data_IF_583956022466
#
_entry.id   IF_583956022466
#
_cell.length_a   1.000
_cell.length_b   1.000
_cell.length_c   1.000
_cell.angle_alpha   90.00
_cell.angle_beta   90.00
_cell.angle_gamma   90.00
#
_symmetry.space_group_name_H-M   'P 1'
#
loop_
_entity.id
_entity.type
_entity.pdbx_description
1 polymer ?
#
# COMPACT_ATOMS: atom_id res chain seq x y z
N UNK A 1 3.37 -17.88 50.25
CA UNK A 1 3.99 -17.10 49.61
C UNK A 1 2.99 -15.66 49.30
N UNK A 2 3.18 -14.38 49.86
CA UNK A 2 2.11 -13.64 49.40
C UNK A 2 2.59 -12.24 48.56
N UNK A 3 4.09 -12.14 48.90
CA UNK A 3 4.87 -11.01 48.23
C UNK A 3 4.85 -11.04 46.78
N UNK A 4 4.19 -11.30 45.93
CA UNK A 4 4.45 -11.16 44.16
C UNK A 4 3.07 -10.39 44.34
N UNK A 5 1.70 -10.35 44.84
CA UNK A 5 0.78 -9.49 44.79
C UNK A 5 0.95 -8.22 44.98
N UNK A 6 1.76 -7.76 46.39
CA UNK A 6 1.91 -6.30 47.05
C UNK A 6 2.74 -5.85 46.08
N UNK A 7 3.79 -6.32 45.11
CA UNK A 7 4.63 -6.02 44.56
C UNK A 7 3.95 -5.69 43.22
N UNK A 8 2.87 -6.55 42.91
CA UNK A 8 2.13 -6.24 41.46
C UNK A 8 0.79 -5.05 41.65
N UNK A 9 0.44 -5.11 43.00
CA UNK A 9 -0.07 -4.03 42.56
C UNK A 9 0.26 -2.65 43.23
N UNK A 10 1.74 -1.96 43.96
CA UNK A 10 2.58 -1.08 43.60
C UNK A 10 2.40 -0.87 42.78
N UNK A 11 2.93 -1.80 42.37
CA UNK A 11 3.72 -1.30 40.30
C UNK A 11 2.59 -0.53 39.31
N UNK A 12 1.19 -1.51 40.10
CA UNK A 12 0.12 -0.89 39.46
C UNK A 12 -0.31 0.46 39.49
N UNK A 13 -0.25 0.72 41.23
CA UNK A 13 -0.28 2.16 41.40
C UNK A 13 0.40 3.22 40.77
N UNK A 14 1.92 2.31 40.69
CA UNK A 14 2.93 3.61 40.17
C UNK A 14 2.75 4.07 38.84
N UNK A 15 2.11 3.02 38.30
CA UNK A 15 1.65 3.14 36.45
C UNK A 15 0.20 4.38 37.02
N UNK A 16 -0.31 3.92 37.35
CA UNK A 16 -1.85 5.00 37.64
C UNK A 16 -1.20 5.95 37.99
N UNK A 17 -0.24 6.10 39.25
CA UNK A 17 0.10 7.69 39.24
C UNK A 17 0.63 8.07 38.65
N UNK A 18 1.93 7.61 37.41
CA UNK A 18 2.72 8.16 36.45
C UNK A 18 1.37 8.76 35.26
N UNK A 19 0.88 8.21 34.82
CA UNK A 19 -0.65 8.27 33.77
C UNK A 19 -0.79 9.37 34.06
N UNK A 20 -1.70 9.75 35.28
CA UNK A 20 -2.07 11.28 36.10
C UNK A 20 -1.21 11.92 35.93
N UNK A 21 -0.01 11.69 36.82
CA UNK A 21 0.83 12.88 36.14
C UNK A 21 1.10 13.47 34.24
N UNK A 22 1.09 12.42 33.76
CA UNK A 22 1.62 12.71 32.24
C UNK A 22 0.05 13.52 31.93
N UNK A 23 -0.95 12.96 32.12
CA UNK A 23 -2.48 13.19 31.84
C UNK A 23 -2.97 14.39 32.56
N UNK A 24 -3.23 14.69 33.73
CA UNK A 24 -3.60 16.03 34.45
C UNK A 24 -2.80 16.86 34.60
N UNK A 25 -1.06 17.17 34.52
CA UNK A 25 -0.04 17.90 34.51
C UNK A 25 -0.07 18.69 33.11
N UNK A 26 -0.43 20.01 33.15
CA UNK A 26 -0.29 20.49 32.07
C UNK A 26 1.36 20.32 31.09
N UNK A 27 1.13 20.10 29.89
CA UNK A 27 2.79 19.58 29.34
C UNK A 27 3.35 21.24 29.35
N UNK A 28 4.87 21.45 29.88
CA UNK A 28 5.75 22.84 30.11
C UNK A 28 5.15 23.36 28.91
N UNK A 29 5.31 25.07 28.28
CA UNK A 29 4.61 25.29 28.16
C UNK A 29 5.88 25.59 26.87
N UNK A 30 6.58 25.21 27.14
CA UNK A 30 8.10 25.10 25.67
C UNK A 30 7.98 24.06 24.85
N UNK A 31 7.36 22.71 25.42
CA UNK A 31 7.18 21.65 24.07
C UNK A 31 5.79 21.77 24.30
N UNK A 32 4.89 22.51 24.80
CA UNK A 32 3.45 22.65 23.74
C UNK A 32 4.12 23.80 22.54
N UNK A 33 4.47 24.74 22.90
CA UNK A 33 4.74 25.57 21.85
C UNK A 33 5.76 24.84 20.51
N UNK A 34 6.34 24.02 20.82
CA UNK A 34 7.51 23.29 20.11
C UNK A 34 6.54 21.96 19.62
N UNK A 35 5.78 21.56 20.30
CA UNK A 35 4.63 20.48 19.11
C UNK A 35 4.11 20.95 18.43
N UNK A 36 3.35 22.33 18.93
CA UNK A 36 2.50 23.01 18.29
C UNK A 36 3.15 23.58 16.74
N UNK A 37 4.26 24.24 16.68
CA UNK A 37 5.34 24.92 15.68
C UNK A 37 5.52 23.08 14.60
N UNK A 38 5.89 22.37 15.14
CA UNK A 38 6.25 21.18 14.07
C UNK A 38 4.63 20.89 13.38
N UNK A 39 2.94 20.40 14.49
CA UNK A 39 2.31 20.05 14.08
C UNK A 39 2.36 21.29 12.90
N UNK A 40 2.60 22.85 12.59
CA UNK A 40 2.15 23.94 11.75
C UNK A 40 2.98 23.27 10.74
N UNK A 41 4.09 23.15 10.75
CA UNK A 41 5.20 22.64 9.67
C UNK A 41 4.70 21.04 8.97
N UNK A 42 4.37 20.25 9.74
CA UNK A 42 3.83 19.03 9.33
C UNK A 42 2.48 18.84 8.28
N UNK A 43 1.41 19.70 9.32
CA UNK A 43 0.10 20.50 7.83
C UNK A 43 0.32 21.06 7.08
N UNK A 44 1.30 21.93 6.78
CA UNK A 44 1.99 22.95 5.71
C UNK A 44 2.61 21.72 5.02
N UNK A 45 3.00 20.63 5.19
CA UNK A 45 4.17 20.10 4.05
C UNK A 45 2.86 18.87 3.42
N UNK A 46 2.07 18.39 4.06
CA UNK A 46 0.73 17.95 3.82
C UNK A 46 0.25 18.32 2.69
N UNK A 47 -0.50 19.82 3.03
CA UNK A 47 -1.01 20.64 2.17
C UNK A 47 0.00 20.83 0.90
N UNK A 48 0.97 21.07 1.02
CA UNK A 48 1.78 20.90 -0.62
C UNK A 48 1.72 19.75 -1.04
N UNK A 49 2.13 18.66 -0.49
CA UNK A 49 2.36 17.20 -0.68
C UNK A 49 0.72 16.75 -2.01
N UNK A 50 -0.58 17.49 -1.16
CA UNK A 50 -1.94 16.78 -2.07
C UNK A 50 -1.64 17.70 -2.82
N UNK A 51 -1.59 19.42 -2.73
CA UNK A 51 -2.00 20.14 -4.12
C UNK A 51 -0.97 19.91 -5.38
N UNK A 52 0.02 19.42 -4.56
CA UNK A 52 1.08 19.50 -6.15
C UNK A 52 0.84 18.13 -6.47
N UNK A 53 0.37 17.28 -5.81
CA UNK A 53 0.35 15.78 -6.12
C UNK A 53 1.57 14.93 -5.95
N UNK A 54 2.35 15.64 -5.06
CA UNK A 54 3.69 14.98 -4.99
C UNK A 54 3.57 12.94 -4.19
N UNK A 55 4.06 12.73 -4.90
CA UNK A 55 4.42 11.06 -3.80
C UNK A 55 5.49 11.48 -2.88
N UNK A 56 5.51 10.52 -1.89
CA UNK A 56 6.49 10.52 -1.50
C UNK A 56 6.96 8.65 -1.23
N UNK A 57 7.60 8.33 -1.41
CA UNK A 57 8.35 7.02 -1.37
C UNK A 57 9.63 6.78 -0.42
N UNK A 58 8.78 5.49 0.12
CA UNK A 58 10.63 4.84 1.01
C UNK A 58 11.35 3.87 -0.25
N UNK A 59 12.41 3.96 -0.17
CA UNK A 59 13.07 2.94 -0.76
C UNK A 59 13.90 2.14 0.58
N UNK A 60 13.99 0.58 -0.22
CA UNK A 60 14.28 -0.18 0.48
C UNK A 60 15.99 -0.44 0.28
N UNK A 61 16.63 0.39 -0.76
CA UNK A 61 17.79 -0.05 -1.06
C UNK A 61 18.98 0.99 -0.39
N UNK A 62 18.39 2.00 0.03
CA UNK A 62 19.00 3.93 0.18
C UNK A 62 18.66 4.22 1.40
N UNK A 63 17.26 4.04 2.54
CA UNK A 63 17.20 4.73 3.18
C UNK A 63 16.89 6.19 3.39
N UNK A 64 16.66 6.30 2.02
CA UNK A 64 16.10 7.62 1.39
C UNK A 64 14.84 7.94 0.81
N UNK A 65 14.55 8.65 1.36
CA UNK A 65 13.03 9.43 0.27
C UNK A 65 12.72 9.58 -1.10
N UNK A 66 12.62 9.27 -1.88
CA UNK A 66 12.67 9.87 -3.27
C UNK A 66 11.05 10.94 -3.09
N UNK A 67 10.87 11.78 -3.50
CA UNK A 67 9.60 13.25 -3.45
C UNK A 67 9.51 13.50 -4.80
N UNK A 68 8.90 13.52 -5.81
CA UNK A 68 8.44 13.68 -7.03
C UNK A 68 7.12 13.67 -7.24
N UNK A 69 6.81 14.72 -8.19
CA UNK A 69 5.38 14.24 -8.36
C UNK A 69 4.84 12.91 -9.25
N UNK A 70 3.26 13.06 -9.56
CA UNK A 70 2.99 11.54 -10.20
C UNK A 70 3.43 11.55 -11.68
N UNK A 71 3.19 13.21 -11.78
CA UNK A 71 3.54 12.97 -13.32
C UNK A 71 5.08 12.51 -13.70
N UNK A 72 5.67 13.00 -12.90
CA UNK A 72 7.20 12.30 -13.14
C UNK A 72 7.42 10.58 -13.05
N UNK A 73 6.83 10.29 -11.99
CA UNK A 73 6.56 8.73 -11.96
C UNK A 73 6.26 7.69 -13.07
N UNK A 74 5.17 8.80 -13.34
CA UNK A 74 4.37 8.54 -14.80
C UNK A 74 5.43 8.52 -16.10
N UNK A 75 6.11 9.72 -16.45
CA UNK A 75 6.96 9.68 -16.97
C UNK A 75 8.54 8.68 -17.05
N UNK A 76 8.78 8.71 -15.61
CA UNK A 76 10.05 7.25 -15.57
C UNK A 76 9.72 6.04 -15.91
N UNK A 77 8.32 5.52 -15.59
CA UNK A 77 7.73 4.57 -15.54
C UNK A 77 7.32 3.82 -17.63
N UNK A 78 7.20 5.06 -18.53
CA UNK A 78 7.04 4.72 -19.64
C UNK A 78 8.07 4.96 -19.94
N UNK A 79 9.68 5.44 -19.50
CA UNK A 79 11.09 5.48 -19.97
C UNK A 79 11.86 4.58 -19.49
N UNK A 80 10.87 3.52 -18.50
CA UNK A 80 11.50 2.38 -18.04
C UNK A 80 10.67 1.09 -19.32
N UNK A 81 9.58 1.92 -19.28
CA UNK A 81 9.17 0.63 -20.30
C UNK A 81 9.47 0.55 -21.56
N UNK A 82 10.00 1.54 -22.24
CA UNK A 82 10.47 1.91 -23.43
C UNK A 82 12.20 1.45 -23.63
N UNK A 83 12.82 1.51 -22.58
CA UNK A 83 14.29 0.95 -22.05
C UNK A 83 14.13 -0.73 -22.54
N UNK A 84 13.12 -1.55 -22.13
CA UNK A 84 12.40 -3.00 -21.33
C UNK A 84 12.04 -3.17 -22.40
N UNK A 85 11.50 -2.96 -23.60
CA UNK A 85 10.46 -3.34 -24.59
C UNK A 85 9.59 -4.14 -23.55
N UNK A 86 9.15 -4.09 -22.62
CA UNK A 86 8.38 -5.44 -22.04
C UNK A 86 6.76 -5.18 -22.31
N UNK A 87 6.44 -4.31 -23.14
CA UNK A 87 5.20 -3.63 -23.70
C UNK A 87 5.47 -3.38 -25.74
N UNK A 88 6.10 -4.13 -25.94
CA UNK A 88 6.28 -3.64 -27.48
C UNK A 88 5.54 -4.44 -27.60
N UNK A 89 4.15 -3.87 -28.03
CA UNK A 89 3.44 -5.13 -29.54
C UNK A 89 3.99 -5.99 -29.97
N UNK A 90 4.33 -6.69 -29.43
CA UNK A 90 4.66 -8.14 -30.73
C UNK A 90 4.30 -7.74 -31.80
N UNK A 91 5.54 -6.88 -32.63
CA UNK A 91 5.41 -6.77 -34.25
C UNK A 91 5.31 -8.29 -35.14
N UNK A 92 5.70 -9.62 -34.35
CA UNK A 92 5.42 -11.03 -35.32
C UNK A 92 4.17 -11.16 -34.00
N UNK A 93 3.25 -11.82 -35.18
CA UNK A 93 1.71 -11.85 -34.97
C UNK A 93 1.90 -13.16 -33.76
N UNK A 94 2.97 -13.62 -32.87
CA UNK A 94 3.45 -14.88 -31.95
C UNK A 94 2.87 -14.39 -31.19
N UNK A 95 1.50 -14.34 -30.55
CA UNK A 95 0.99 -14.10 -28.97
C UNK A 95 1.46 -15.12 -28.59
N UNK A 96 2.58 -15.11 -27.08
CA UNK A 96 3.57 -16.26 -26.30
C UNK A 96 2.03 -16.93 -25.80
N UNK A 97 0.99 -16.27 -25.03
CA UNK A 97 -0.47 -17.29 -24.46
C UNK A 97 -1.22 -17.71 -25.16
N UNK A 98 -0.87 -17.37 -26.98
CA UNK A 98 -1.93 -18.14 -27.53
C UNK A 98 -2.24 -19.76 -28.02
N UNK A 99 -0.96 -20.58 -27.90
CA UNK A 99 -0.66 -21.82 -27.32
C UNK A 99 -1.21 -22.17 -26.48
N UNK A 100 -1.18 -21.18 -25.13
CA UNK A 100 -1.50 -21.50 -23.75
C UNK A 100 -2.99 -21.59 -23.64
N UNK A 101 -3.79 -20.59 -24.35
CA UNK A 101 -5.13 -20.13 -24.65
C UNK A 101 -5.56 -21.08 -25.96
N UNK A 102 -5.32 -21.96 -26.58
CA UNK A 102 -5.52 -23.03 -27.95
C UNK A 102 -5.21 -24.34 -26.45
N UNK A 103 -4.79 -24.64 -25.97
CA UNK A 103 -4.43 -25.44 -25.12
C UNK A 103 -5.67 -25.86 -23.74
N UNK A 104 -5.95 -24.43 -23.57
CA UNK A 104 -7.35 -24.18 -22.17
C UNK A 104 -8.64 -24.67 -23.11
N UNK A 105 -8.29 -24.18 -24.51
CA UNK A 105 -9.78 -23.99 -25.14
C UNK A 105 -10.12 -25.25 -25.30
N UNK A 106 -9.85 -26.33 -26.07
CA UNK A 106 -9.45 -27.68 -26.00
C UNK A 106 -9.87 -28.61 -25.35
N UNK A 107 -9.42 -28.10 -24.41
CA UNK A 107 -9.68 -28.82 -23.24
C UNK A 107 -11.55 -28.49 -22.47
N UNK A 108 -11.54 -27.28 -22.64
CA UNK A 108 -13.08 -26.95 -22.07
C UNK A 108 -14.24 -27.00 -23.36
N UNK A 109 -13.83 -26.94 -24.33
CA UNK A 109 -14.84 -27.14 -25.62
C UNK A 109 -15.39 -28.23 -26.18
N UNK A 110 -14.47 -29.92 -25.31
CA UNK A 110 -15.45 -30.84 -25.14
C UNK A 110 -16.55 -30.94 -24.20
N UNK A 111 -15.99 -30.13 -22.57
CA UNK A 111 -17.05 -30.45 -21.65
C UNK A 111 -18.04 -29.00 -21.79
N UNK A 112 -18.24 -28.32 -22.61
CA UNK A 112 -19.04 -27.29 -23.15
C UNK A 112 -19.97 -28.12 -23.77
N UNK A 113 -19.70 -29.32 -24.87
CA UNK A 113 -20.51 -29.56 -25.74
C UNK A 113 -21.09 -30.82 -24.97
N UNK A 114 -20.31 -31.43 -23.82
CA UNK A 114 -20.98 -32.54 -22.93
C UNK A 114 -22.51 -31.61 -22.12
N UNK A 115 -22.37 -30.87 -21.75
CA UNK A 115 -22.80 -29.39 -20.68
C UNK A 115 -22.55 -29.84 -19.67
N UNK A 116 -21.56 -30.69 -19.26
CA UNK A 116 -20.09 -30.74 -18.05
C UNK A 116 -19.93 -29.53 -17.21
N UNK A 117 -20.03 -28.37 -18.10
CA UNK A 117 -19.82 -26.99 -17.33
C UNK A 117 -21.26 -26.18 -17.64
N UNK A 118 -21.45 -25.39 -16.64
CA UNK A 118 -22.31 -24.04 -16.90
C UNK A 118 -22.12 -23.06 -17.87
N UNK A 119 -22.57 -22.86 -18.74
CA UNK A 119 -22.10 -21.85 -20.03
C UNK A 119 -22.37 -20.46 -19.34
N UNK A 120 -23.49 -20.20 -18.53
CA UNK A 120 -23.70 -19.10 -18.25
C UNK A 120 -22.86 -18.34 -17.37
N UNK A 121 -22.45 -19.45 -15.87
CA UNK A 121 -21.22 -19.47 -15.15
C UNK A 121 -20.21 -19.05 -16.08
N UNK A 122 -19.44 -19.95 -17.10
CA UNK A 122 -18.63 -19.80 -17.63
C UNK A 122 -18.34 -18.20 -18.09
N UNK A 123 -19.32 -17.96 -18.77
CA UNK A 123 -19.39 -16.55 -19.42
C UNK A 123 -19.00 -15.36 -18.33
N UNK A 124 -19.50 -15.78 -17.49
CA UNK A 124 -19.84 -14.48 -16.20
C UNK A 124 -18.13 -14.50 -15.56
N UNK A 125 -17.47 -15.12 -15.45
CA UNK A 125 -15.83 -15.36 -15.30
C UNK A 125 -15.17 -15.00 -16.56
N UNK A 126 -15.58 -14.89 -17.79
CA UNK A 126 -14.56 -14.68 -18.41
C UNK A 126 -14.85 -12.70 -19.47
N UNK A 127 -15.90 -12.33 -18.89
CA UNK A 127 -15.63 -10.96 -18.75
C UNK A 127 -14.71 -10.23 -18.11
N UNK A 128 -14.26 -9.79 -18.51
CA UNK A 128 -12.46 -8.77 -17.90
C UNK A 128 -13.60 -8.06 -17.01
N UNK A 129 -13.36 -7.81 -15.39
CA UNK A 129 -13.73 -7.04 -14.85
C UNK A 129 -14.09 -5.62 -15.32
N UNK A 130 -15.24 -5.01 -15.13
CA UNK A 130 -15.65 -3.65 -16.05
C UNK A 130 -15.08 -2.80 -14.74
#
# INVERSE_FOLDING_TARGET
MPYSDQRAKDFFKDIEHLIHQLYTNPLPRKLFNRAQSVHRIIKSIQHKINNQNIIIRSTDKSKVFHLRSVQDYHRKALQYMNKINVYTENLYDINTCHEHIENVLTIIDPMLKKKNINLDLWRSYMIPNE
#
